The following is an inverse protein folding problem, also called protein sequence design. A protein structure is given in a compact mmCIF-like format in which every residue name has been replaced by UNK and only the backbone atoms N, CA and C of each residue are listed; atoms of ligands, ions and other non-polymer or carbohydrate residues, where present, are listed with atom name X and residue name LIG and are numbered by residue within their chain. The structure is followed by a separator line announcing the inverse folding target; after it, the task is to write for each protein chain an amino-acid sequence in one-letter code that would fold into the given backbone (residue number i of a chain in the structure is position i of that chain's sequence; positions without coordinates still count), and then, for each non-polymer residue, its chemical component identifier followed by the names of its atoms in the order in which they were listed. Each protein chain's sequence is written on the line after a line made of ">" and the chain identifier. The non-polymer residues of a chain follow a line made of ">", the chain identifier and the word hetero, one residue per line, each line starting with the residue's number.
data_IF_159692907033
#
_entry.id   IF_159692907033
#
_cell.length_a   1.000
_cell.length_b   1.000
_cell.length_c   1.000
_cell.angle_alpha   90.00
_cell.angle_beta   90.00
_cell.angle_gamma   90.00
#
_symmetry.space_group_name_H-M   'P 1'
#
loop_
_entity.id
_entity.type
_entity.pdbx_description
1 polymer ?
#
# COMPACT_ATOMS: atom_id res chain seq x y z
N UNK A 1 -9.01 30.88 5.40
CA UNK A 1 -7.44 30.29 5.74
C UNK A 1 -7.61 28.64 5.31
N UNK A 2 -7.82 28.46 3.81
CA UNK A 2 -7.77 27.16 3.40
C UNK A 2 -5.89 26.90 2.68
N UNK A 3 -5.68 26.11 3.86
CA UNK A 3 -4.42 25.66 3.90
C UNK A 3 -4.47 24.43 3.09
N UNK A 4 -3.64 24.67 1.52
CA UNK A 4 -4.08 23.98 0.35
C UNK A 4 -2.84 22.44 1.06
N UNK A 5 -3.04 21.70 1.81
CA UNK A 5 -2.41 20.39 2.34
C UNK A 5 -1.29 20.04 1.44
N UNK A 6 -0.27 20.52 1.13
CA UNK A 6 0.76 19.11 -0.18
C UNK A 6 0.78 18.28 -0.16
N UNK A 7 -0.06 17.75 -0.96
CA UNK A 7 0.40 16.14 -0.68
C UNK A 7 1.74 15.66 -1.77
N UNK A 8 2.59 15.50 -1.40
CA UNK A 8 3.67 14.97 -1.97
C UNK A 8 3.33 13.38 -2.32
N UNK A 9 3.40 12.86 -3.82
CA UNK A 9 3.36 11.73 -4.23
C UNK A 9 4.51 10.96 -4.79
N UNK A 10 4.99 10.24 -3.83
CA UNK A 10 6.49 9.47 -4.35
C UNK A 10 5.46 8.26 -4.59
N UNK A 11 6.35 7.88 -5.86
CA UNK A 11 5.97 6.35 -7.04
C UNK A 11 7.19 5.60 -6.70
N UNK A 12 7.39 4.76 -5.70
CA UNK A 12 8.23 3.64 -5.58
C UNK A 12 7.82 2.45 -6.40
N UNK A 13 6.60 2.35 -7.10
CA UNK A 13 6.46 1.23 -8.38
C UNK A 13 5.07 1.74 -8.82
N UNK A 14 5.64 1.64 -10.66
CA UNK A 14 4.43 1.94 -11.39
C UNK A 14 3.30 1.46 -11.15
N UNK A 15 2.59 1.33 -9.60
CA UNK A 15 1.11 1.04 -9.65
C UNK A 15 0.52 1.70 -8.53
N UNK A 16 1.69 2.43 -7.59
CA UNK A 16 1.63 2.25 -6.74
C UNK A 16 1.90 4.22 -6.39
N UNK A 17 1.35 4.58 -5.11
CA UNK A 17 1.50 5.93 -4.95
C UNK A 17 1.56 6.00 -3.65
N UNK A 18 2.33 6.73 -2.74
CA UNK A 18 3.12 6.86 -1.78
C UNK A 18 2.61 8.82 -1.40
N UNK A 19 1.62 8.75 -0.60
CA UNK A 19 0.94 9.91 -0.18
C UNK A 19 1.53 10.38 1.67
N UNK A 20 1.40 11.33 1.79
CA UNK A 20 2.02 12.10 2.63
C UNK A 20 2.37 13.47 2.61
N UNK A 21 3.07 13.88 4.06
CA UNK A 21 3.77 15.33 4.03
C UNK A 21 4.81 15.02 4.20
N UNK A 22 5.86 15.69 3.92
CA UNK A 22 7.29 15.35 3.61
C UNK A 22 7.84 14.71 5.29
N UNK A 23 7.93 14.92 6.31
CA UNK A 23 7.98 14.11 7.31
C UNK A 23 7.20 13.57 8.15
N UNK A 24 5.71 13.65 7.43
CA UNK A 24 4.47 13.05 7.84
C UNK A 24 4.31 11.38 8.08
N UNK A 25 2.96 11.03 8.39
CA UNK A 25 2.68 9.24 8.60
C UNK A 25 2.12 9.16 6.77
N UNK A 26 2.61 8.26 6.45
CA UNK A 26 2.69 7.87 4.66
C UNK A 26 1.43 7.00 4.86
N UNK A 27 1.07 7.12 4.12
CA UNK A 27 -0.60 6.32 3.10
C UNK A 27 0.09 5.61 1.75
N UNK A 28 -0.10 4.27 1.62
CA UNK A 28 0.72 3.19 0.76
C UNK A 28 -0.74 3.06 -0.16
N UNK A 29 -1.47 3.67 -1.55
CA UNK A 29 -1.89 3.70 -2.12
C UNK A 29 -1.55 2.69 -3.64
N UNK A 30 -2.79 1.18 -3.61
CA UNK A 30 -2.13 0.43 -4.61
C UNK A 30 -3.25 0.72 -5.32
N UNK A 31 -3.18 1.28 -7.31
CA UNK A 31 -3.97 1.68 -8.02
C UNK A 31 -4.04 -0.14 -8.88
N UNK A 32 -5.77 0.32 -8.97
CA UNK A 32 -5.73 -1.32 -9.32
C UNK A 32 -7.28 -1.16 -10.61
N UNK A 33 -7.24 -1.86 -11.63
CA UNK A 33 -8.40 -1.91 -12.49
C UNK A 33 -9.36 -2.04 -11.72
N UNK A 34 -11.12 -1.59 -11.68
CA UNK A 34 -12.09 -2.51 -10.98
C UNK A 34 -12.12 -3.59 -11.43
N UNK A 35 -12.61 -4.38 -10.36
CA UNK A 35 -12.16 -6.33 -10.17
C UNK A 35 -13.90 -6.75 -11.02
N UNK A 36 -13.32 -7.55 -12.31
CA UNK A 36 -14.50 -7.84 -12.90
C UNK A 36 -15.96 -8.44 -12.42
N UNK A 37 -15.80 -8.92 -10.99
CA UNK A 37 -16.66 -9.48 -10.01
C UNK A 37 -17.39 -8.47 -9.40
N UNK A 38 -17.39 -6.83 -9.24
CA UNK A 38 -18.16 -6.01 -8.47
C UNK A 38 -18.25 -5.80 -7.44
N UNK A 39 -17.51 -6.84 -6.80
CA UNK A 39 -17.37 -6.83 -5.39
C UNK A 39 -15.77 -6.15 -5.19
N UNK A 40 -15.73 -5.46 -4.39
CA UNK A 40 -14.12 -4.81 -4.21
C UNK A 40 -13.77 -6.21 -2.69
N UNK A 41 -13.51 -7.22 -3.38
CA UNK A 41 -12.77 -8.66 -2.57
C UNK A 41 -11.27 -8.19 -2.69
N UNK A 42 -10.80 -7.92 -1.25
CA UNK A 42 -9.74 -7.88 -1.13
C UNK A 42 -8.31 -9.22 -1.62
N UNK A 43 -7.95 -9.53 -2.82
CA UNK A 43 -7.26 -10.79 -2.67
C UNK A 43 -5.71 -10.71 -2.04
N UNK A 44 -5.74 -12.00 -1.26
CA UNK A 44 -4.17 -12.12 -1.15
C UNK A 44 -3.16 -11.86 -1.28
N UNK A 45 -3.23 -11.58 -2.79
CA UNK A 45 -1.81 -10.99 -3.56
C UNK A 45 -1.80 -9.66 -3.02
N UNK A 46 -3.15 -8.83 -2.97
CA UNK A 46 -3.20 -7.07 -2.90
C UNK A 46 -2.67 -6.97 -1.44
N UNK A 47 -3.27 -8.08 -0.62
CA UNK A 47 -2.47 -7.21 1.06
C UNK A 47 -1.38 -8.05 1.14
N UNK A 48 -0.81 -9.13 0.81
CA UNK A 48 0.96 -9.16 0.45
C UNK A 48 1.26 -8.25 -0.25
N UNK A 49 1.29 -7.44 -1.18
CA UNK A 49 2.04 -6.40 -2.16
C UNK A 49 1.71 -5.66 -0.88
N UNK A 50 0.72 -5.03 -0.54
CA UNK A 50 0.52 -3.74 0.54
C UNK A 50 1.57 -4.09 1.70
N UNK A 51 1.40 -5.11 2.40
CA UNK A 51 2.14 -5.81 3.39
C UNK A 51 3.86 -5.51 3.30
N UNK A 52 4.06 -6.16 2.06
CA UNK A 52 5.78 -6.34 1.37
C UNK A 52 5.85 -4.01 1.63
N UNK A 53 4.78 -3.43 1.06
CA UNK A 53 5.26 -2.53 0.90
C UNK A 53 5.59 -1.58 1.94
N UNK A 54 4.46 -1.62 2.77
CA UNK A 54 4.43 -0.51 4.46
C UNK A 54 5.73 -1.48 4.97
N UNK A 55 6.46 -2.76 4.74
CA UNK A 55 7.69 -3.00 5.58
C UNK A 55 8.85 -2.12 5.08
N UNK A 56 9.08 -2.36 3.40
CA UNK A 56 9.63 -1.24 3.05
C UNK A 56 10.31 -0.57 3.38
N UNK A 57 9.06 0.71 3.47
CA UNK A 57 9.26 1.77 4.31
C UNK A 57 9.15 2.09 5.69
N UNK A 58 8.58 0.99 6.46
CA UNK A 58 8.72 1.07 8.12
C UNK A 58 10.63 0.47 7.96
N UNK A 59 11.12 -0.41 7.00
CA UNK A 59 12.47 -0.37 7.46
C UNK A 59 13.65 1.05 6.84
N UNK A 60 13.04 1.79 5.91
CA UNK A 60 13.14 3.16 5.84
C UNK A 60 13.23 4.15 6.52
N UNK A 61 12.37 4.03 7.69
CA UNK A 61 12.41 4.76 9.05
C UNK A 61 11.46 5.63 8.69
N UNK A 62 10.34 5.44 7.95
CA UNK A 62 8.81 6.06 7.56
C UNK A 62 8.06 5.67 8.40
N UNK A 63 7.02 6.34 8.54
CA UNK A 63 5.95 6.20 9.27
C UNK A 63 4.54 5.85 8.23
N UNK A 64 3.87 4.54 8.60
CA UNK A 64 2.77 4.52 7.76
C UNK A 64 1.65 4.43 8.49
N UNK A 65 0.66 5.51 8.55
CA UNK A 65 -0.69 4.94 9.35
C UNK A 65 -1.69 4.49 8.55
N UNK A 66 -1.74 3.66 6.88
CA UNK A 66 -2.81 3.57 6.71
C UNK A 66 -2.52 2.60 5.35
N UNK A 67 -3.26 2.00 4.13
CA UNK A 67 -2.87 1.40 3.05
C UNK A 67 -4.10 1.36 2.60
N UNK A 68 -4.46 1.34 1.24
CA UNK A 68 -5.79 1.71 0.44
C UNK A 68 -5.38 0.98 -0.99
N UNK A 69 -6.32 1.08 -1.85
CA UNK A 69 -6.47 0.06 -3.28
C UNK A 69 -7.66 1.49 -3.49
N UNK A 70 -6.93 2.02 -4.84
CA UNK A 70 -7.79 2.65 -5.45
C UNK A 70 -7.94 1.45 -7.06
N UNK A 71 -9.52 1.76 -6.84
CA UNK A 71 -10.22 1.21 -8.13
C UNK A 71 -10.60 1.95 -9.15
N UNK A 72 -9.45 2.26 -10.33
CA UNK A 72 -9.86 2.85 -11.24
C UNK A 72 -11.15 3.29 -11.89
N UNK A 73 -11.88 2.16 -12.49
CA UNK A 73 -13.11 2.34 -12.98
C UNK A 73 -14.39 2.83 -12.17
N UNK A 74 -13.74 3.09 -10.91
CA UNK A 74 -14.92 3.33 -9.88
C UNK A 74 -14.54 4.26 -9.24
N UNK A 75 -13.46 5.27 -9.83
CA UNK A 75 -12.80 6.29 -9.14
C UNK A 75 -12.95 6.12 -7.20
N UNK A 76 -13.00 4.95 -6.62
CA UNK A 76 -12.91 4.94 -5.49
C UNK A 76 -11.67 4.13 -4.26
N UNK A 77 -11.55 4.93 -3.39
CA UNK A 77 -10.52 4.05 -2.60
C UNK A 77 -11.18 3.20 -1.42
N UNK A 78 -10.96 2.30 -1.28
CA UNK A 78 -10.91 1.32 0.02
C UNK A 78 -9.77 1.41 0.77
N UNK A 79 -9.48 1.44 2.25
CA UNK A 79 -8.91 1.18 2.94
C UNK A 79 -8.81 -0.24 3.37
N UNK A 80 -7.58 -0.72 3.39
CA UNK A 80 -6.85 -2.52 3.47
C UNK A 80 -6.75 -2.43 4.78
N UNK A 81 -7.15 -2.44 6.00
CA UNK A 81 -6.68 -2.54 7.28
C UNK A 81 -5.78 -3.64 7.07
N UNK A 82 -4.49 -3.93 7.03
CA UNK A 82 -3.50 -4.77 7.40
C UNK A 82 -3.21 -5.52 9.00
N UNK A 83 -3.28 -7.01 9.11
CA UNK A 83 -3.37 -8.04 9.90
C UNK A 83 -1.29 -8.08 10.42
N UNK A 84 -1.08 -8.84 11.60
CA UNK A 84 -0.27 -8.88 11.83
C UNK A 84 0.47 -10.28 11.07
N UNK A 85 -1.11 -11.20 10.89
CA UNK A 85 -0.69 -12.47 9.68
C UNK A 85 -0.10 -11.79 8.55
N UNK A 86 -0.36 -10.57 7.87
CA UNK A 86 -0.10 -9.96 6.00
C UNK A 86 1.05 -9.95 6.49
N UNK A 87 1.92 -9.04 7.11
CA UNK A 87 3.28 -9.02 7.56
C UNK A 87 4.00 -10.16 8.42
N UNK A 88 3.66 -10.89 8.62
CA UNK A 88 4.14 -12.21 9.28
C UNK A 88 4.52 -13.49 7.48
N UNK A 89 3.11 -13.22 6.23
CA UNK A 89 3.38 -13.67 5.31
C UNK A 89 4.50 -12.68 4.51
N UNK A 90 4.42 -11.52 4.55
CA UNK A 90 5.22 -10.71 4.12
C UNK A 90 6.89 -10.74 3.95
N UNK A 91 7.15 -10.83 5.04
CA UNK A 91 8.13 -11.25 6.14
C UNK A 91 8.73 -12.81 5.34
N UNK A 92 7.80 -13.97 5.82
CA UNK A 92 7.75 -14.94 5.13
C UNK A 92 8.67 -15.01 3.70
N UNK A 93 7.11 -14.61 2.65
CA UNK A 93 7.88 -14.12 1.28
C UNK A 93 9.23 -13.68 0.93
N UNK A 94 9.68 -12.24 1.62
CA UNK A 94 10.85 -11.78 1.17
C UNK A 94 12.00 -13.20 1.55
N UNK A 95 11.91 -13.28 2.92
CA UNK A 95 12.76 -14.67 3.12
C UNK A 95 12.83 -15.97 2.07
N UNK A 96 11.61 -16.45 1.46
CA UNK A 96 12.28 -17.46 0.75
C UNK A 96 12.64 -16.80 -0.96
N UNK A 97 12.51 -15.35 -0.87
CA UNK A 97 13.42 -14.71 -2.23
C UNK A 97 14.32 -14.81 -2.01
N UNK A 98 14.79 -14.20 -0.99
CA UNK A 98 16.66 -14.55 -0.56
C UNK A 98 17.31 -15.95 -0.48
N UNK A 99 16.71 -16.88 -0.57
CA UNK A 99 16.73 -18.08 -0.47
C UNK A 99 17.05 -18.92 -1.73
N UNK A 100 16.68 -17.97 -2.42
CA UNK A 100 16.56 -18.65 -4.27
C UNK A 100 18.24 -17.96 -5.06
N UNK A 101 18.64 -17.06 -4.41
CA UNK A 101 19.36 -15.99 -4.96
C UNK A 101 20.68 -16.23 -4.31
#
# INVERSE_FOLDING_TARGET
>A
MVGLTYRHRFICQRRQIIEGADDGPLTVVEYKATPVRRRPEFTYANRLQLALQTLCLKEMGREVQGTEVYFTGHRRRVEVALTDADFARAEEAAARTRRLT
#
